data_IF_519889559804
#
_entry.id   IF_519889559804
#
_cell.length_a   1.000
_cell.length_b   1.000
_cell.length_c   1.000
_cell.angle_alpha   90.00
_cell.angle_beta   90.00
_cell.angle_gamma   90.00
#
_symmetry.space_group_name_H-M   'P 1'
#
loop_
_entity.id
_entity.type
_entity.pdbx_description
1 polymer ?
#
# COMPACT_ATOMS: atom_id res chain seq x y z
N UNK A 1 -20.78 -7.67 15.74
CA UNK A 1 -19.64 -7.09 15.23
C UNK A 1 -19.74 -7.03 13.73
N UNK A 2 -20.72 -7.45 12.70
CA UNK A 2 -20.65 -8.10 11.18
C UNK A 2 -20.87 -6.24 10.49
N UNK A 3 -21.40 -5.65 11.28
CA UNK A 3 -22.27 -4.55 9.17
C UNK A 3 -21.08 -4.01 9.42
N UNK A 4 -20.02 -3.22 10.31
CA UNK A 4 -19.28 -2.38 10.48
C UNK A 4 -18.16 -2.70 9.44
N UNK A 5 -17.81 -3.77 9.24
CA UNK A 5 -16.83 -4.66 8.53
C UNK A 5 -17.19 -4.58 6.76
N UNK A 6 -18.59 -4.98 6.85
CA UNK A 6 -19.10 -4.85 5.56
C UNK A 6 -19.30 -3.56 4.81
N UNK A 7 -19.40 -2.36 5.64
CA UNK A 7 -19.36 -1.04 5.00
C UNK A 7 -18.34 -0.50 5.23
N UNK A 8 -16.85 -1.20 5.76
CA UNK A 8 -16.26 -0.97 5.30
C UNK A 8 -15.59 -1.16 3.68
N UNK A 9 -15.70 -2.64 3.34
CA UNK A 9 -15.49 -3.01 2.23
C UNK A 9 -16.35 -2.34 0.99
N UNK A 10 -17.25 -1.77 1.40
CA UNK A 10 -17.99 -1.30 0.25
C UNK A 10 -17.34 -0.05 -0.22
N UNK A 11 -16.30 0.53 0.67
CA UNK A 11 -15.59 2.12 0.49
C UNK A 11 -14.21 1.70 -0.35
N UNK A 12 -14.01 0.36 -0.18
CA UNK A 12 -12.49 -0.52 -0.82
C UNK A 12 -12.09 0.35 -2.34
N UNK A 13 -11.60 1.40 -2.95
CA UNK A 13 -11.77 1.96 -4.28
C UNK A 13 -11.89 0.85 -5.13
N UNK A 14 -12.77 0.28 -5.80
CA UNK A 14 -12.72 -0.68 -6.32
C UNK A 14 -11.66 -0.39 -7.86
N UNK A 15 -10.87 -1.31 -8.28
CA UNK A 15 -9.76 -0.48 -9.15
C UNK A 15 -8.60 -0.32 -9.08
N UNK A 16 -8.35 0.09 -7.49
CA UNK A 16 -7.26 0.45 -6.72
C UNK A 16 -6.08 -0.59 -6.80
N UNK A 17 -4.88 -0.70 -6.56
CA UNK A 17 -3.81 -1.64 -6.48
C UNK A 17 -4.01 -1.52 -4.87
N UNK A 18 -3.19 -3.12 -4.21
CA UNK A 18 -2.87 -2.91 -2.81
C UNK A 18 -2.51 -2.03 -1.87
N UNK A 19 -1.55 -1.24 -2.85
CA UNK A 19 -0.63 -0.24 -2.25
C UNK A 19 -1.68 1.29 -2.18
N UNK A 20 -2.17 1.43 -3.08
CA UNK A 20 -3.35 2.60 -3.23
C UNK A 20 -4.16 2.49 -2.31
N UNK A 21 -5.05 1.45 -1.87
CA UNK A 21 -5.75 1.26 -0.81
C UNK A 21 -4.62 1.10 0.75
N UNK A 22 -3.81 0.92 0.95
CA UNK A 22 -3.19 1.29 1.95
C UNK A 22 -3.01 2.19 2.20
N UNK A 23 -2.26 3.29 1.16
CA UNK A 23 -2.13 4.62 1.45
C UNK A 23 -3.45 5.58 1.99
N UNK A 24 -4.98 4.46 1.25
CA UNK A 24 -5.82 5.31 1.77
C UNK A 24 -6.41 4.61 3.19
N UNK A 25 -6.22 3.95 3.60
CA UNK A 25 -6.63 3.33 4.97
C UNK A 25 -5.31 3.82 6.57
N UNK A 26 -4.17 3.86 5.52
CA UNK A 26 -3.26 4.08 6.77
C UNK A 26 -3.46 5.59 7.59
N UNK A 27 -2.96 6.26 8.62
CA UNK A 27 -3.16 7.44 8.61
C UNK A 27 -1.50 8.33 8.18
N UNK A 28 -2.20 9.46 8.29
CA UNK A 28 -1.46 10.33 6.97
C UNK A 28 -0.43 10.03 6.97
N UNK A 29 0.76 10.30 8.30
CA UNK A 29 1.52 9.94 8.61
C UNK A 29 2.61 8.88 8.36
N UNK A 30 1.98 7.95 8.43
CA UNK A 30 2.37 6.25 8.18
C UNK A 30 2.55 6.34 6.48
N UNK A 31 0.87 6.81 6.04
CA UNK A 31 0.81 6.72 4.18
C UNK A 31 2.24 7.59 3.61
N UNK A 32 2.71 9.44 4.39
CA UNK A 32 3.70 9.78 3.75
C UNK A 32 5.19 8.99 3.89
N UNK A 33 5.12 8.10 4.98
CA UNK A 33 6.44 7.41 5.20
C UNK A 33 6.50 6.15 4.13
N UNK A 34 5.33 5.83 4.02
CA UNK A 34 5.39 4.69 3.09
C UNK A 34 5.76 5.26 1.38
N UNK A 35 5.20 6.27 0.98
CA UNK A 35 5.22 6.99 -0.27
C UNK A 35 7.06 7.12 -0.42
N UNK A 36 7.68 7.85 0.74
CA UNK A 36 9.16 8.14 0.93
C UNK A 36 9.84 6.87 0.76
N UNK A 37 9.37 5.51 1.03
CA UNK A 37 10.46 4.72 1.44
C UNK A 37 10.28 3.89 -0.69
N UNK A 38 8.94 4.12 -0.77
CA UNK A 38 8.47 3.42 -2.23
C UNK A 38 9.25 4.20 -3.53
N UNK A 39 9.29 5.40 -3.09
CA UNK A 39 10.10 6.66 -4.00
C UNK A 39 11.70 5.84 -3.66
N UNK A 40 12.16 5.66 -2.25
CA UNK A 40 14.15 5.97 -2.13
C UNK A 40 14.56 4.44 -3.39
N UNK A 41 15.26 4.87 -4.01
CA UNK A 41 16.03 3.64 -4.34
C UNK A 41 16.74 2.90 -3.90
N UNK A 42 17.17 3.03 -2.85
CA UNK A 42 17.89 2.63 -1.51
C UNK A 42 17.45 1.02 -1.03
N UNK A 43 15.80 1.44 -1.08
CA UNK A 43 15.13 0.34 -0.89
C UNK A 43 14.81 -0.76 -2.04
N UNK A 44 15.13 -2.16 -1.53
CA UNK A 44 14.21 -3.23 -2.88
C UNK A 44 12.75 -3.50 -2.31
N UNK A 45 12.01 -3.56 -3.12
CA UNK A 45 10.61 -3.91 -2.94
C UNK A 45 10.64 -5.28 -1.94
N UNK A 46 11.58 -5.86 -2.25
CA UNK A 46 11.22 -7.08 -1.46
C UNK A 46 11.38 -6.78 -0.09
N UNK A 47 12.47 -6.83 0.40
CA UNK A 47 12.87 -6.02 1.46
C UNK A 47 11.93 -5.21 2.27
N UNK A 48 10.80 -4.23 1.18
CA UNK A 48 9.93 -3.22 2.11
C UNK A 48 8.68 -4.71 1.98
N UNK A 49 8.33 -5.56 1.13
CA UNK A 49 7.30 -5.95 1.28
C UNK A 49 7.93 -6.79 2.66
N UNK A 50 8.31 -7.58 2.95
CA UNK A 50 8.95 -8.60 4.13
C UNK A 50 8.75 -7.63 5.56
N UNK A 51 9.14 -6.39 5.51
CA UNK A 51 9.27 -5.60 6.12
C UNK A 51 7.74 -5.05 6.93
N UNK A 52 6.80 -4.93 5.98
CA UNK A 52 5.80 -4.57 5.99
C UNK A 52 4.61 -5.80 6.40
N UNK A 53 5.59 -7.05 6.08
CA UNK A 53 4.82 -8.41 6.66
C UNK A 53 5.39 -8.66 7.83
N UNK A 54 6.43 -8.04 8.59
CA UNK A 54 6.85 -8.47 9.71
C UNK A 54 5.84 -7.32 10.96
N UNK A 55 5.45 -6.50 10.53
CA UNK A 55 4.46 -5.54 11.22
C UNK A 55 3.01 -5.95 11.45
N UNK A 56 3.16 -6.00 12.87
CA UNK A 56 1.57 -7.03 13.29
C UNK A 56 0.53 -5.35 13.13
N UNK A 57 0.73 -4.66 13.19
CA UNK A 57 -0.34 -3.47 13.08
C UNK A 57 -0.75 -3.19 11.63
N UNK A 58 0.07 -3.52 10.48
CA UNK A 58 -0.29 -3.24 9.15
C UNK A 58 -1.16 -4.43 9.01
N UNK A 59 -2.50 -3.55 8.33
CA UNK A 59 -3.32 -5.07 8.62
C UNK A 59 -3.19 -5.79 6.56
N UNK A 60 -2.17 -5.45 5.76
CA UNK A 60 -2.13 -5.77 4.27
C UNK A 60 -0.83 -6.57 4.08
N UNK A 61 -0.65 -7.57 3.53
CA UNK A 61 0.62 -8.42 3.30
C UNK A 61 0.63 -7.74 1.26
N UNK A 62 1.54 -7.07 0.81
CA UNK A 62 1.62 -6.34 0.32
C UNK A 62 3.56 -7.12 -0.80
N UNK A 63 2.81 -7.82 -1.90
CA UNK A 63 4.00 -8.42 -2.83
C UNK A 63 5.10 -7.11 -3.45
N UNK A 64 6.14 -7.55 -3.11
CA UNK A 64 7.12 -6.85 -4.07
C UNK A 64 7.01 -6.07 -5.20
N UNK A 65 5.99 -7.45 -6.02
CA UNK A 65 5.77 -6.87 -7.32
C UNK A 65 4.85 -5.98 -7.29
N UNK A 66 4.01 -5.94 -6.47
CA UNK A 66 3.07 -4.83 -6.51
C UNK A 66 3.23 -3.41 -6.04
N UNK A 67 4.09 -3.16 -4.94
CA UNK A 67 5.22 -2.24 -4.57
C UNK A 67 5.24 -1.54 -5.62
N UNK A 68 6.64 -2.77 -5.85
CA UNK A 68 7.35 -1.94 -7.76
C UNK A 68 6.42 -1.57 -8.51
N UNK A 69 5.11 -2.25 -9.33
CA UNK A 69 4.37 -1.98 -10.00
C UNK A 69 3.53 -0.51 -9.47
N UNK A 70 3.43 -0.05 -8.25
CA UNK A 70 2.92 0.99 -7.93
C UNK A 70 3.49 1.72 -7.96
N UNK A 71 5.05 2.02 -7.01
CA UNK A 71 5.95 3.21 -7.64
C UNK A 71 6.23 3.58 -9.01
N UNK A 72 6.53 2.63 -9.94
CA UNK A 72 6.50 2.80 -11.67
C UNK A 72 5.59 3.78 -11.91
N UNK A 73 4.29 3.66 -11.16
CA UNK A 73 3.18 4.29 -12.12
C UNK A 73 2.01 3.32 -13.08
N UNK A 74 2.92 1.84 -12.51
CA UNK A 74 1.59 0.85 -13.73
C UNK A 74 0.35 0.03 -12.93
N UNK A 75 0.18 0.98 -11.92
CA UNK A 75 -1.14 0.87 -11.36
C UNK A 75 -2.28 1.42 -11.64
N UNK A 76 -3.68 1.27 -11.83
CA UNK A 76 -4.18 1.94 -12.00
C UNK A 76 -4.50 3.48 -11.27
N UNK A 77 -3.81 3.84 -9.98
CA UNK A 77 -3.70 4.67 -9.63
C UNK A 77 -3.48 5.70 -10.30
N UNK A 78 -2.14 5.21 -11.01
CA UNK A 78 -1.38 6.26 -11.92
C UNK A 78 -0.26 6.96 -11.78
N UNK A 79 0.25 6.88 -9.91
CA UNK A 79 1.34 7.68 -9.15
C UNK A 79 2.21 6.99 -9.33
N UNK A 80 3.20 7.96 -9.94
CA UNK A 80 4.83 7.60 -10.50
C UNK A 80 5.68 8.15 -9.08
N UNK A 81 6.07 7.08 -8.15
CA UNK A 81 6.99 7.61 -6.83
C UNK A 81 8.57 7.86 -7.77
N UNK A 82 9.14 6.66 -8.88
CA UNK A 82 10.10 6.32 -9.18
C UNK A 82 9.93 6.11 -10.99
#
# INVERSE_FOLDING_TARGET
MALSQLAAAKQRPVGRCQVCIALVELPSDEAAALRQMLADPAWRYTELSDALAADKDYPLHINGDVLGKHARGKCAGGEKLR
#
